data_IF_448546666298
#
_entry.id   IF_448546666298
#
_cell.length_a   1.000
_cell.length_b   1.000
_cell.length_c   1.000
_cell.angle_alpha   90.00
_cell.angle_beta   90.00
_cell.angle_gamma   90.00
#
_symmetry.space_group_name_H-M   'P 1'
#
loop_
_entity.id
_entity.type
_entity.pdbx_description
1 polymer ?
#
# COMPACT_ATOMS: atom_id res chain seq x y z
N UNK A 1 -25.93 16.07 -1.97
CA UNK A 1 -25.55 14.87 -1.29
C UNK A 1 -24.71 15.83 -0.15
N UNK A 2 -25.84 15.70 0.90
CA UNK A 2 -24.87 16.30 2.91
C UNK A 2 -23.28 16.06 2.33
N UNK A 3 -21.92 16.79 2.72
CA UNK A 3 -21.05 16.26 3.41
C UNK A 3 -20.99 15.74 4.77
N UNK A 4 -20.28 14.26 4.43
CA UNK A 4 -20.42 13.57 5.04
C UNK A 4 -19.61 14.02 6.24
N UNK A 5 -19.99 14.29 7.50
CA UNK A 5 -18.50 14.84 8.59
C UNK A 5 -17.14 13.91 8.27
N UNK A 6 -15.80 14.76 8.64
CA UNK A 6 -14.79 13.62 8.67
C UNK A 6 -15.11 12.47 9.72
N UNK A 7 -15.08 11.64 9.70
CA UNK A 7 -15.48 10.19 10.82
C UNK A 7 -14.11 10.58 11.94
N UNK A 8 -13.99 10.37 13.51
CA UNK A 8 -13.20 9.85 14.21
C UNK A 8 -12.64 8.66 13.70
N UNK A 9 -11.40 8.25 14.17
CA UNK A 9 -10.85 6.88 13.89
C UNK A 9 -11.34 5.68 14.17
N UNK A 10 -12.33 5.62 15.46
CA UNK A 10 -13.01 4.29 15.90
C UNK A 10 -14.07 4.29 14.76
N UNK A 11 -14.90 5.48 14.31
CA UNK A 11 -15.68 5.39 12.95
C UNK A 11 -15.30 4.84 12.19
N UNK A 12 -14.00 5.24 11.44
CA UNK A 12 -13.39 4.85 10.18
C UNK A 12 -12.98 3.32 10.43
N UNK A 13 -12.70 3.01 11.41
CA UNK A 13 -12.62 0.93 11.69
C UNK A 13 -13.77 0.94 11.59
N UNK A 14 -15.15 1.04 12.01
CA UNK A 14 -16.29 0.46 11.81
C UNK A 14 -16.94 0.77 10.47
N UNK A 15 -16.68 1.67 9.58
CA UNK A 15 -16.89 1.83 7.88
C UNK A 15 -15.74 1.42 7.38
N UNK A 16 -14.99 0.91 7.64
CA UNK A 16 -13.84 0.27 6.62
C UNK A 16 -14.21 -1.51 6.72
N UNK A 17 -14.58 -1.35 8.13
CA UNK A 17 -15.56 -3.07 8.00
C UNK A 17 -16.40 -3.50 7.33
N UNK A 18 -17.58 -2.25 7.66
CA UNK A 18 -18.63 -2.19 6.57
C UNK A 18 -18.48 -2.30 5.51
N UNK A 19 -18.01 -1.52 4.54
CA UNK A 19 -17.20 -1.31 3.25
C UNK A 19 -16.68 -2.36 2.92
N UNK A 20 -15.85 -3.13 3.42
CA UNK A 20 -15.09 -4.69 3.66
C UNK A 20 -16.07 -6.06 3.23
N UNK A 21 -17.11 -5.79 4.16
CA UNK A 21 -18.09 -7.21 4.51
C UNK A 21 -19.08 -6.77 3.13
N UNK A 22 -19.90 -5.76 3.08
CA UNK A 22 -20.67 -5.18 2.06
C UNK A 22 -20.47 -5.47 1.18
N UNK A 23 -19.34 -4.53 0.48
CA UNK A 23 -19.32 -4.21 -0.87
C UNK A 23 -17.52 -4.97 -1.54
N UNK A 24 -16.69 -4.98 -0.53
CA UNK A 24 -15.76 -5.22 -1.27
C UNK A 24 -15.49 -6.84 -1.71
N UNK A 25 -15.40 -7.70 -0.63
CA UNK A 25 -15.75 -8.76 -0.22
C UNK A 25 -16.30 -9.71 -0.98
N UNK A 26 -17.45 -9.25 -1.01
CA UNK A 26 -18.76 -10.44 -2.08
C UNK A 26 -18.54 -9.77 -3.40
N UNK A 27 -17.72 -8.89 -3.61
CA UNK A 27 -17.55 -8.54 -4.95
C UNK A 27 -16.51 -9.01 -5.58
N UNK A 28 -15.19 -9.58 -5.03
CA UNK A 28 -13.52 -9.79 -4.70
C UNK A 28 -13.02 -10.29 -6.13
N UNK A 29 -14.22 -11.21 -6.03
CA UNK A 29 -14.01 -12.90 -6.94
C UNK A 29 -13.66 -12.12 -8.38
N UNK A 30 -14.99 -10.75 -8.59
CA UNK A 30 -15.31 -10.32 -10.08
C UNK A 30 -13.92 -9.43 -10.02
N UNK A 31 -13.60 -8.66 -9.26
CA UNK A 31 -12.84 -7.86 -9.15
C UNK A 31 -11.58 -8.43 -9.51
N UNK A 32 -11.16 -9.62 -8.96
CA UNK A 32 -9.77 -10.23 -9.28
C UNK A 32 -10.07 -10.59 -10.86
N UNK A 33 -10.90 -10.89 -11.60
CA UNK A 33 -10.76 -11.35 -12.99
C UNK A 33 -11.05 -9.99 -13.76
N UNK A 34 -11.47 -8.59 -13.06
CA UNK A 34 -11.75 -7.42 -13.74
C UNK A 34 -10.37 -7.05 -14.66
N UNK A 35 -10.52 -6.01 -15.58
CA UNK A 35 -9.47 -5.37 -16.25
C UNK A 35 -9.19 -4.15 -15.28
N UNK A 36 -9.72 -3.97 -14.45
CA UNK A 36 -9.52 -2.75 -13.78
C UNK A 36 -10.26 -2.63 -12.12
N UNK A 37 -9.91 -2.25 -11.20
CA UNK A 37 -10.79 -2.02 -10.03
C UNK A 37 -11.52 -1.43 -10.89
N UNK A 38 -12.94 -2.48 -10.11
CA UNK A 38 -14.44 -1.26 -10.34
C UNK A 38 -14.80 -0.13 -9.72
N UNK A 39 -14.59 1.23 -10.09
CA UNK A 39 -15.26 2.39 -9.98
C UNK A 39 -15.71 2.56 -8.27
N UNK A 40 -16.71 1.68 -8.47
CA UNK A 40 -17.68 1.82 -7.30
C UNK A 40 -16.96 1.25 -6.07
N UNK A 41 -15.87 0.60 -5.95
CA UNK A 41 -15.30 -0.16 -5.16
C UNK A 41 -14.29 0.93 -4.34
N UNK A 42 -13.18 2.15 -5.39
CA UNK A 42 -13.26 3.33 -4.79
C UNK A 42 -14.12 4.08 -4.19
N UNK A 43 -15.23 4.20 -4.80
CA UNK A 43 -16.32 5.14 -4.23
C UNK A 43 -16.84 5.11 -3.07
N UNK A 44 -17.21 3.95 -3.09
CA UNK A 44 -17.44 3.01 -1.45
C UNK A 44 -16.68 3.75 -0.26
N UNK A 45 -15.12 3.21 -0.38
CA UNK A 45 -13.69 3.86 0.31
C UNK A 45 -14.43 5.27 0.87
N UNK A 46 -14.07 6.48 -0.53
CA UNK A 46 -14.67 8.03 -0.37
C UNK A 46 -15.76 8.11 0.45
N UNK A 47 -16.70 7.86 0.26
CA UNK A 47 -18.34 7.98 0.58
C UNK A 47 -18.18 7.20 2.05
N UNK A 48 -16.95 6.52 2.40
CA UNK A 48 -16.87 6.14 4.29
C UNK A 48 -15.95 7.24 4.84
N UNK A 49 -15.80 8.05 3.41
CA UNK A 49 -14.49 9.17 4.16
C UNK A 49 -13.07 8.51 5.01
N UNK A 50 -12.57 8.02 4.06
CA UNK A 50 -11.38 6.80 4.30
C UNK A 50 -10.18 6.89 3.38
N UNK A 51 -10.02 8.28 2.22
CA UNK A 51 -9.29 8.63 1.77
C UNK A 51 -8.35 9.22 2.30
N UNK A 52 -8.93 10.11 3.73
CA UNK A 52 -7.26 11.05 4.18
C UNK A 52 -7.43 10.57 5.01
N UNK A 53 -7.06 8.77 5.36
CA UNK A 53 -6.60 8.32 6.79
C UNK A 53 -5.83 8.87 7.31
N UNK A 54 -4.45 9.22 6.10
CA UNK A 54 -3.18 9.75 6.77
C UNK A 54 -2.98 11.42 6.69
N UNK A 55 -4.20 11.79 6.13
CA UNK A 55 -3.88 13.79 6.29
C UNK A 55 -4.00 14.06 8.16
N UNK A 56 -3.45 15.08 7.43
CA UNK A 56 -3.96 15.51 9.09
C UNK A 56 -4.94 16.08 9.46
N UNK A 57 -5.61 16.22 10.27
CA UNK A 57 -6.68 16.90 10.66
C UNK A 57 -7.44 18.11 10.67
N UNK A 58 -6.52 19.39 10.41
CA UNK A 58 -6.69 20.25 9.91
C UNK A 58 -7.10 20.52 8.61
N UNK A 59 -6.83 19.58 7.72
CA UNK A 59 -7.50 19.54 6.37
C UNK A 59 -8.74 18.68 6.37
N UNK A 60 -9.45 19.29 5.35
CA UNK A 60 -11.04 18.41 4.90
C UNK A 60 -10.89 16.97 4.74
N UNK A 61 -11.17 15.67 5.73
CA UNK A 61 -11.09 14.36 5.14
C UNK A 61 -10.05 14.04 5.87
N UNK A 62 -9.04 15.11 6.53
CA UNK A 62 -7.92 14.21 6.94
C UNK A 62 -8.14 13.38 8.42
N UNK A 63 -7.95 12.35 8.62
CA UNK A 63 -8.05 11.72 9.80
C UNK A 63 -7.01 11.91 10.83
N UNK A 64 -5.70 11.98 10.52
CA UNK A 64 -4.23 12.27 11.37
C UNK A 64 -3.22 10.70 11.80
N UNK A 65 -4.27 9.93 11.23
CA UNK A 65 -4.21 8.51 11.70
C UNK A 65 -2.36 8.30 11.28
N UNK A 66 -1.27 7.85 11.99
CA UNK A 66 0.20 7.05 12.28
C UNK A 66 -0.27 5.92 11.59
N UNK A 67 0.71 5.04 11.59
CA UNK A 67 0.90 3.96 11.24
C UNK A 67 -0.16 2.78 12.03
N UNK A 68 -0.24 3.05 13.28
CA UNK A 68 -0.70 1.35 13.95
C UNK A 68 -1.78 2.27 14.89
N UNK A 69 -2.31 3.61 14.10
CA UNK A 69 -3.76 4.17 14.43
C UNK A 69 -4.66 3.83 12.73
N UNK A 70 -3.77 3.79 11.72
CA UNK A 70 -4.34 3.23 10.23
C UNK A 70 -4.34 1.73 10.54
N UNK A 71 -3.59 0.73 10.80
CA UNK A 71 -3.57 -0.71 10.70
C UNK A 71 -5.36 -1.11 10.73
N UNK A 72 -5.90 -0.66 11.88
CA UNK A 72 -7.33 -1.58 11.96
C UNK A 72 -8.08 -1.23 10.17
N UNK A 73 -8.04 -0.18 10.01
CA UNK A 73 -8.33 0.28 8.75
C UNK A 73 -8.07 -0.24 7.61
N UNK A 74 -6.94 -0.32 7.35
CA UNK A 74 -5.85 -0.91 6.41
C UNK A 74 -6.11 -2.44 6.82
N UNK A 75 -6.20 -2.97 7.56
CA UNK A 75 -6.41 -4.77 7.48
C UNK A 75 -7.97 -4.88 7.26
N UNK A 76 -9.28 -3.89 7.51
CA UNK A 76 -10.10 -4.16 7.30
C UNK A 76 -10.58 -4.30 5.50
N UNK A 77 -9.78 -3.19 4.72
CA UNK A 77 -9.88 -3.09 3.25
C UNK A 77 -9.30 -4.29 2.65
N UNK A 78 -8.17 -4.79 3.42
CA UNK A 78 -7.01 -5.69 2.56
C UNK A 78 -8.03 -6.99 2.45
N UNK A 79 -8.59 -7.43 4.01
CA UNK A 79 -9.58 -8.29 4.39
C UNK A 79 -10.92 -8.33 2.57
N UNK A 80 -11.02 -7.13 2.70
CA UNK A 80 -12.39 -7.61 1.46
C UNK A 80 -12.00 -7.82 0.21
N UNK A 81 -10.74 -7.09 -0.25
CA UNK A 81 -10.63 -7.20 -1.49
C UNK A 81 -8.20 -6.46 -1.54
N UNK A 82 -8.08 -7.57 -2.08
CA UNK A 82 -6.46 -7.19 -2.30
C UNK A 82 -6.31 -6.31 -3.40
N UNK A 83 -6.90 -6.43 -4.48
CA UNK A 83 -6.59 -5.34 -5.36
C UNK A 83 -7.21 -3.67 -5.38
N UNK A 84 -8.27 -3.96 -4.38
CA UNK A 84 -9.03 -2.94 -4.10
C UNK A 84 -7.92 -1.91 -3.22
N UNK A 85 -7.86 -2.85 -2.30
CA UNK A 85 -6.92 -2.09 -1.01
C UNK A 85 -5.50 -1.89 -1.81
N UNK A 86 -4.53 -2.46 -2.04
CA UNK A 86 -3.16 -2.53 -3.04
C UNK A 86 -3.57 -0.34 -3.58
N UNK A 87 -4.61 -0.88 -4.70
CA UNK A 87 -5.06 1.30 -5.63
C UNK A 87 -4.62 1.84 -4.53
N UNK A 88 -6.04 1.60 -3.75
CA UNK A 88 -6.01 2.45 -2.40
C UNK A 88 -4.42 2.80 -1.64
N UNK A 89 -3.97 1.60 -1.17
CA UNK A 89 -2.92 1.93 -0.25
C UNK A 89 -1.96 2.90 -1.33
N UNK A 90 -1.94 2.56 -2.14
CA UNK A 90 -0.88 3.66 -3.19
C UNK A 90 -1.36 5.42 -3.29
N UNK A 91 -2.56 5.33 -3.09
CA UNK A 91 -3.04 6.92 -3.15
C UNK A 91 -2.46 7.51 -1.46
N UNK A 92 -3.13 6.42 -0.35
CA UNK A 92 -2.25 6.54 0.81
C UNK A 92 -0.70 6.90 0.93
N UNK A 93 0.11 6.27 0.24
CA UNK A 93 1.36 6.71 -0.15
C UNK A 93 1.51 8.31 -0.62
N UNK A 94 1.00 8.64 -1.20
CA UNK A 94 1.00 9.96 -2.29
C UNK A 94 0.60 10.91 -0.85
N UNK A 95 -0.58 10.51 -0.85
CA UNK A 95 -0.72 11.68 0.54
C UNK A 95 0.14 11.56 1.66
N UNK A 96 1.05 10.91 2.14
CA UNK A 96 2.20 11.19 3.15
C UNK A 96 3.13 11.31 3.05
N UNK A 97 3.22 11.56 0.92
CA UNK A 97 4.35 12.18 0.61
C UNK A 97 4.07 13.31 0.57
N UNK A 98 2.64 13.89 0.18
CA UNK A 98 2.66 15.32 0.01
C UNK A 98 2.14 16.07 1.29
N UNK A 99 1.70 15.08 2.26
CA UNK A 99 2.03 15.96 3.36
C UNK A 99 3.37 16.72 4.25
N UNK A 100 4.25 15.43 4.23
CA UNK A 100 5.89 15.09 4.83
C UNK A 100 6.54 16.47 3.96
N UNK A 101 5.99 16.84 2.77
CA UNK A 101 6.61 18.01 1.89
C UNK A 101 6.05 19.59 2.51
N UNK A 102 7.06 20.19 2.34
CA UNK A 102 7.66 21.55 2.18
C UNK A 102 6.81 22.56 1.35
N UNK A 103 7.12 22.11 -0.04
CA UNK A 103 6.60 22.46 -1.22
C UNK A 103 5.32 22.82 -1.60
N UNK A 104 5.06 24.06 -2.19
CA UNK A 104 3.55 24.51 -2.61
C UNK A 104 2.67 23.71 -3.28
N UNK A 105 3.42 22.78 -3.91
CA UNK A 105 2.05 21.75 -3.65
C UNK A 105 1.47 21.04 -2.75
N UNK A 106 1.98 21.09 -1.71
CA UNK A 106 0.74 20.45 0.02
C UNK A 106 0.10 21.43 -0.31
N UNK A 107 0.03 22.75 -0.88
CA UNK A 107 -1.11 23.20 -0.46
C UNK A 107 -2.27 23.09 -1.57
N UNK A 108 -1.57 22.76 -2.33
CA UNK A 108 -2.41 22.49 -3.68
C UNK A 108 -2.69 21.13 -4.28
N UNK A 109 -2.39 20.07 -3.75
CA UNK A 109 -2.61 18.89 -3.48
C UNK A 109 -3.60 17.71 -2.49
N UNK A 110 -3.10 18.28 -1.17
CA UNK A 110 -3.31 17.70 0.27
C UNK A 110 -4.74 17.85 0.07
N UNK A 111 -5.26 18.94 0.36
CA UNK A 111 -6.93 18.98 0.24
C UNK A 111 -7.41 17.78 -0.48
N UNK A 112 -7.70 18.04 -2.01
CA UNK A 112 -8.36 17.29 -2.59
C UNK A 112 -7.83 15.25 -2.24
N UNK A 113 -6.83 15.13 -2.16
CA UNK A 113 -5.92 13.73 -1.74
C UNK A 113 -7.05 13.11 -0.60
N UNK A 114 -7.04 14.45 0.28
CA UNK A 114 -7.83 14.18 1.90
C UNK A 114 -9.53 13.85 1.82
N UNK A 115 -10.15 14.56 0.35
CA UNK A 115 -11.43 14.41 0.72
C UNK A 115 -11.83 13.64 -0.46
N UNK A 116 -11.00 12.75 -0.70
CA UNK A 116 -11.28 11.83 -2.39
C UNK A 116 -12.12 12.84 -3.65
N UNK A 117 -11.54 14.16 -3.66
CA UNK A 117 -12.12 14.67 -4.94
C UNK A 117 -10.56 14.51 -5.99
N UNK A 118 -9.89 13.87 -5.51
CA UNK A 118 -8.48 13.52 -6.37
C UNK A 118 -7.93 12.33 -5.61
N UNK A 119 -7.93 11.15 -6.82
CA UNK A 119 -7.11 10.33 -6.45
C UNK A 119 -6.05 10.03 -6.85
N UNK A 120 -4.53 9.93 -6.15
CA UNK A 120 -3.60 9.46 -6.45
C UNK A 120 -2.58 8.24 -6.55
N UNK A 121 -1.53 7.82 -7.70
CA UNK A 121 -0.71 7.16 -7.55
C UNK A 121 0.04 7.03 -7.36
N UNK A 122 1.28 6.57 -6.85
CA UNK A 122 2.74 6.94 -6.55
C UNK A 122 4.01 5.77 -7.51
N UNK A 123 5.04 6.81 -7.85
CA UNK A 123 6.14 5.87 -8.36
C UNK A 123 7.54 6.51 -7.55
N UNK A 124 8.03 5.33 -7.12
CA UNK A 124 9.24 5.85 -6.49
C UNK A 124 10.12 4.53 -6.45
N UNK A 125 10.04 3.19 -6.26
CA UNK A 125 10.27 2.09 -5.93
C UNK A 125 11.67 1.32 -6.90
N UNK A 126 11.87 2.21 -7.68
CA UNK A 126 12.41 2.03 -9.13
C UNK A 126 13.81 2.91 -8.56
N UNK A 127 13.94 4.01 -7.29
CA UNK A 127 15.03 4.75 -6.98
C UNK A 127 15.69 3.93 -6.34
N UNK A 128 15.31 2.32 -5.98
CA UNK A 128 16.18 1.16 -5.20
C UNK A 128 16.93 0.88 -5.89
N UNK A 129 16.55 0.64 -7.08
CA UNK A 129 17.80 0.17 -7.92
C UNK A 129 19.35 0.26 -8.33
N UNK A 130 19.97 -0.21 -8.29
CA UNK A 130 21.46 0.18 -8.57
C UNK A 130 21.69 0.45 -10.10
N UNK A 131 22.18 0.89 -10.21
CA UNK A 131 23.00 1.68 -11.70
C UNK A 131 22.46 2.70 -11.52
N UNK A 132 22.11 3.05 -13.49
CA UNK A 132 21.65 4.28 -13.93
C UNK A 132 20.04 4.55 -13.39
N UNK A 133 19.32 6.02 -12.54
CA UNK A 133 18.59 6.03 -12.25
C UNK A 133 17.27 5.76 -13.61
N UNK A 134 16.17 5.15 -12.95
CA UNK A 134 15.14 4.81 -14.21
C UNK A 134 14.46 6.17 -14.79
N UNK A 135 14.16 6.87 -13.48
CA UNK A 135 13.17 8.41 -13.55
C UNK A 135 14.58 9.13 -13.09
N UNK A 136 14.84 10.23 -14.66
CA UNK A 136 15.34 11.65 -14.26
C UNK A 136 14.87 12.54 -13.48
N UNK A 137 15.31 13.68 -13.07
CA UNK A 137 15.42 15.02 -12.85
C UNK A 137 16.29 15.72 -12.93
N UNK A 138 16.00 16.98 -14.33
CA UNK A 138 17.17 17.79 -14.52
C UNK A 138 16.17 19.32 -14.40
N UNK A 139 16.77 20.25 -13.67
CA UNK A 139 16.62 21.41 -13.36
C UNK A 139 16.38 22.37 -14.38
N UNK A 140 15.33 23.37 -14.69
CA UNK A 140 14.84 23.81 -15.81
C UNK A 140 14.24 24.96 -15.37
N UNK A 141 13.84 26.22 -16.10
CA UNK A 141 13.86 27.49 -16.22
C UNK A 141 12.72 27.57 -14.80
N UNK A 142 12.12 26.96 -14.70
CA UNK A 142 10.59 27.24 -14.43
C UNK A 142 9.94 25.94 -13.27
N UNK A 143 11.13 25.09 -13.26
CA UNK A 143 11.06 23.95 -12.53
C UNK A 143 11.84 22.49 -12.27
N UNK A 144 11.12 21.30 -13.06
CA UNK A 144 11.76 20.43 -13.47
C UNK A 144 11.77 19.65 -14.47
N UNK A 145 11.87 19.21 -15.57
CA UNK A 145 12.59 18.01 -16.38
C UNK A 145 12.46 17.03 -15.79
N UNK A 146 11.14 16.13 -16.04
CA UNK A 146 11.45 14.40 -15.66
C UNK A 146 11.31 13.81 -17.05
N UNK A 147 12.27 12.98 -16.86
CA UNK A 147 12.42 11.89 -17.85
C UNK A 147 12.70 10.58 -17.73
N UNK A 148 12.51 9.64 -18.10
CA UNK A 148 13.05 8.34 -18.31
C UNK A 148 11.39 7.18 -17.56
N UNK A 149 11.39 6.39 -17.23
CA UNK A 149 10.62 5.01 -17.21
C UNK A 149 10.40 4.83 -15.74
N UNK A 150 9.16 4.93 -15.12
CA UNK A 150 9.00 4.66 -13.87
C UNK A 150 7.58 2.97 -13.79
N UNK A 151 8.25 1.94 -14.01
CA UNK A 151 7.70 0.46 -13.54
C UNK A 151 6.63 0.37 -12.00
N UNK A 152 5.69 0.20 -12.98
CA UNK A 152 4.85 -0.21 -11.10
C UNK A 152 4.09 0.56 -11.15
N UNK A 153 3.73 1.41 -12.10
CA UNK A 153 2.64 2.73 -11.60
C UNK A 153 1.04 1.63 -11.35
N UNK A 154 0.64 1.82 -10.40
CA UNK A 154 -0.86 1.09 -9.50
C UNK A 154 -1.99 2.11 -10.08
N UNK A 155 -3.16 1.98 -10.52
CA UNK A 155 -4.47 2.36 -10.42
C UNK A 155 -4.58 3.01 -12.13
N UNK A 156 -3.67 2.49 -12.61
CA UNK A 156 -3.73 3.60 -14.17
C UNK A 156 -5.35 3.37 -14.88
N UNK A 157 -5.87 4.37 -14.66
CA UNK A 157 -7.03 4.95 -15.66
C UNK A 157 -8.40 4.96 -14.28
N UNK A 158 -7.86 5.32 -13.20
CA UNK A 158 -8.09 5.72 -11.62
C UNK A 158 -7.61 6.73 -11.10
N UNK A 159 -6.42 6.95 -11.69
CA UNK A 159 -6.00 7.87 -10.90
C UNK A 159 -5.72 9.80 -11.74
N UNK A 160 -5.81 10.61 -11.04
CA UNK A 160 -5.84 11.82 -11.14
C UNK A 160 -4.65 12.57 -11.45
N UNK A 161 -3.56 12.48 -10.45
CA UNK A 161 -2.49 12.60 -10.15
C UNK A 161 -1.62 11.45 -9.92
N UNK A 162 -0.22 11.96 -10.37
CA UNK A 162 0.51 11.02 -10.31
C UNK A 162 2.00 11.26 -9.29
N UNK A 163 2.23 11.18 -7.91
CA UNK A 163 3.27 11.61 -7.64
C UNK A 163 4.51 10.55 -7.58
N UNK A 164 5.96 11.37 -8.47
CA UNK A 164 6.63 10.72 -8.87
C UNK A 164 7.65 11.35 -8.59
N UNK A 165 8.75 9.87 -8.39
CA UNK A 165 9.79 10.55 -7.47
C UNK A 165 11.02 10.32 -8.60
N UNK A 166 12.15 11.32 -8.58
CA UNK A 166 13.08 11.38 -10.05
C UNK A 166 14.55 11.55 -9.18
N UNK A 167 15.61 10.81 -9.31
CA UNK A 167 16.76 11.36 -9.47
C UNK A 167 17.64 12.21 -9.93
N UNK A 168 18.09 13.26 -8.87
CA UNK A 168 18.74 14.70 -9.89
C UNK A 168 19.95 14.17 -9.92
N UNK A 169 21.04 15.15 -10.87
CA UNK A 169 22.09 15.12 -11.34
C UNK A 169 23.22 14.85 -10.27
N UNK A 170 22.73 15.60 -8.84
CA UNK A 170 23.15 15.79 -7.92
C UNK A 170 23.11 14.41 -6.75
N UNK A 171 22.41 13.70 -7.19
CA UNK A 171 22.37 12.37 -6.47
C UNK A 171 20.72 12.86 -5.64
N UNK A 172 19.98 14.13 -5.47
CA UNK A 172 19.03 14.47 -4.80
C UNK A 172 17.93 13.57 -5.52
N UNK A 173 16.91 13.66 -4.38
CA UNK A 173 15.31 12.79 -5.01
C UNK A 173 14.43 14.15 -5.04
N UNK A 174 14.08 14.19 -6.15
CA UNK A 174 12.89 15.47 -6.36
C UNK A 174 11.29 14.35 -6.43
N UNK A 175 10.50 15.22 -5.91
CA UNK A 175 8.98 14.67 -5.55
C UNK A 175 8.22 15.54 -6.27
N UNK A 176 7.62 15.08 -7.24
CA UNK A 176 7.06 15.96 -8.06
C UNK A 176 5.33 15.43 -8.34
N UNK A 177 4.16 16.34 -8.15
CA UNK A 177 2.73 15.88 -8.68
C UNK A 177 2.55 16.15 -10.44
N UNK A 178 2.32 15.04 -11.01
CA UNK A 178 1.84 15.02 -12.50
C UNK A 178 0.48 15.02 -12.54
N UNK A 179 -0.53 16.18 -12.52
CA UNK A 179 -1.42 15.65 -12.63
C UNK A 179 -2.06 15.48 -14.10
N UNK A 180 -3.25 14.59 -14.26
CA UNK A 180 -3.96 14.01 -15.28
C UNK A 180 -2.99 13.29 -16.36
N UNK A 181 -2.54 12.54 -15.55
CA UNK A 181 -1.07 11.70 -16.42
C UNK A 181 -1.84 11.35 -17.88
N UNK A 182 -3.22 10.90 -17.53
CA UNK A 182 -3.59 10.10 -18.96
C UNK A 182 -3.91 10.91 -20.29
N UNK A 183 -3.64 12.82 -19.95
CA UNK A 183 -4.26 13.43 -20.97
C UNK A 183 -3.02 14.10 -21.27
N UNK A 184 -1.52 13.77 -21.03
CA UNK A 184 -0.62 14.28 -21.45
C UNK A 184 0.15 13.70 -22.65
N UNK A 185 0.41 14.07 -23.32
CA UNK A 185 1.34 13.95 -24.77
C UNK A 185 2.79 13.28 -24.49
N UNK A 186 3.49 13.85 -23.71
CA UNK A 186 4.58 13.53 -23.08
C UNK A 186 4.52 12.20 -21.43
N UNK A 187 3.47 11.62 -21.62
CA UNK A 187 3.21 10.67 -20.60
C UNK A 187 2.80 9.20 -21.44
N UNK A 188 3.35 8.33 -21.87
CA UNK A 188 3.14 6.99 -22.07
C UNK A 188 2.76 6.09 -21.47
N UNK A 189 1.86 5.45 -20.88
CA UNK A 189 1.77 4.38 -20.43
C UNK A 189 1.62 3.18 -21.41
N UNK A 190 2.23 2.31 -20.80
CA UNK A 190 2.33 1.02 -21.07
C UNK A 190 1.52 0.23 -21.24
N UNK A 191 1.41 -1.18 -21.58
CA UNK A 191 0.40 -1.80 -21.44
C UNK A 191 -0.14 -2.40 -19.90
N UNK A 192 -1.10 -2.80 -19.40
CA UNK A 192 -1.15 -3.23 -18.25
C UNK A 192 -0.29 -4.44 -17.81
N UNK A 193 0.41 -4.93 -16.79
CA UNK A 193 1.48 -6.03 -16.64
C UNK A 193 0.93 -7.42 -16.52
N UNK A 194 0.63 -8.36 -17.16
CA UNK A 194 0.01 -9.71 -17.05
C UNK A 194 0.52 -10.45 -15.56
N UNK A 195 0.09 -9.99 -14.79
CA UNK A 195 -0.60 -10.42 -13.22
C UNK A 195 -0.75 -11.70 -12.97
N UNK A 196 0.11 -12.43 -12.11
CA UNK A 196 -0.74 -14.18 -11.55
C UNK A 196 -1.91 -13.21 -10.40
N UNK A 197 -2.01 -11.95 -10.00
CA UNK A 197 -2.64 -11.79 -8.70
C UNK A 197 -2.01 -10.82 -9.07
N UNK A 198 -3.65 -9.59 -8.54
CA UNK A 198 -3.46 -8.22 -8.70
C UNK A 198 -4.12 -7.40 -9.86
N UNK A 199 -4.07 -8.33 -10.84
CA UNK A 199 -4.35 -7.68 -12.78
C UNK A 199 -5.22 -6.47 -11.82
N UNK A 200 -6.64 -6.98 -11.82
CA UNK A 200 -7.67 -5.31 -11.53
C UNK A 200 -6.75 -4.43 -10.83
N UNK A 201 -5.51 -3.86 -10.38
CA UNK A 201 -4.87 -3.11 -10.49
C UNK A 201 -4.16 -2.49 -11.72
N UNK A 202 -4.43 -2.73 -12.42
CA UNK A 202 -3.95 -2.08 -13.73
C UNK A 202 -2.72 -0.97 -13.58
N UNK A 203 -2.02 -2.13 -13.26
CA UNK A 203 -0.36 -1.94 -13.14
C UNK A 203 0.52 -1.17 -14.62
N UNK A 204 1.02 -0.43 -14.67
CA UNK A 204 1.64 -0.07 -15.89
C UNK A 204 3.22 0.54 -15.68
N UNK A 205 4.41 0.28 -16.75
CA UNK A 205 5.13 1.09 -16.93
C UNK A 205 4.59 2.54 -17.36
N UNK A 206 5.00 3.44 -16.94
CA UNK A 206 5.15 5.00 -17.41
C UNK A 206 6.08 5.74 -17.86
N UNK A 207 6.49 5.87 -19.17
CA UNK A 207 7.24 6.55 -19.76
C UNK A 207 7.25 7.88 -19.37
N UNK A 208 8.07 9.27 -19.46
CA UNK A 208 8.28 10.32 -19.32
C UNK A 208 9.48 10.73 -20.04
N UNK A 209 8.37 11.30 -21.30
CA UNK A 209 9.28 11.90 -22.62
C UNK A 209 9.94 13.64 -22.46
N UNK A 210 10.52 13.96 -21.53
CA UNK A 210 10.74 15.57 -21.16
C UNK A 210 9.41 16.47 -20.54
N UNK A 211 9.14 15.92 -19.69
CA UNK A 211 7.49 16.30 -19.19
C UNK A 211 7.86 17.39 -18.11
N UNK A 212 7.92 18.32 -17.93
CA UNK A 212 7.90 20.13 -17.67
C UNK A 212 6.98 20.30 -16.22
N UNK A 213 7.39 20.08 -14.98
CA UNK A 213 6.73 20.28 -14.40
C UNK A 213 6.97 21.40 -14.01
N UNK A 214 6.40 22.53 -12.88
CA UNK A 214 6.54 23.97 -12.47
C UNK A 214 6.68 23.49 -11.23
N UNK A 215 7.37 24.70 -10.23
CA UNK A 215 7.61 24.92 -8.88
C UNK A 215 6.58 25.02 -8.05
N UNK A 216 5.42 25.09 -8.33
CA UNK A 216 4.15 25.12 -7.67
C UNK A 216 4.01 23.43 -7.80
N UNK A 217 4.26 22.69 -8.07
CA UNK A 217 3.85 21.13 -8.24
C UNK A 217 5.15 20.46 -7.42
N UNK A 218 6.34 21.02 -7.13
CA UNK A 218 7.22 20.49 -6.45
C UNK A 218 6.49 19.80 -4.95
N UNK A 219 6.64 18.95 -4.77
CA UNK A 219 6.44 18.25 -3.26
C UNK A 219 7.23 18.54 -2.25
N UNK A 220 8.91 18.25 -3.08
CA UNK A 220 9.88 18.56 -1.69
C UNK A 220 10.90 17.88 -2.98
N UNK A 221 12.09 18.28 -2.43
CA UNK A 221 13.47 17.47 -2.77
C UNK A 221 14.22 17.23 -1.37
N UNK A 222 14.87 16.48 -1.29
CA UNK A 222 15.77 15.51 -0.26
C UNK A 222 16.88 14.90 -0.68
N UNK A 223 18.29 14.95 -0.04
CA UNK A 223 19.25 14.05 -0.08
C UNK A 223 19.43 13.16 -0.57
N UNK A 224 20.30 12.30 -0.95
CA UNK A 224 20.00 10.62 -1.05
C UNK A 224 20.35 10.15 -0.07
N UNK A 225 20.79 10.48 1.24
CA UNK A 225 20.83 9.83 2.43
C UNK A 225 19.54 9.93 3.72
N UNK A 226 18.99 10.88 3.52
CA UNK A 226 17.63 12.03 3.93
C UNK A 226 16.54 10.46 3.15
N UNK A 227 16.74 10.45 1.58
CA UNK A 227 15.44 9.76 0.93
C UNK A 227 15.33 8.40 1.55
N UNK A 228 16.99 7.94 1.59
CA UNK A 228 17.42 6.17 2.08
C UNK A 228 16.56 6.19 3.20
N UNK A 229 16.91 6.96 4.46
CA UNK A 229 16.73 6.85 5.94
C UNK A 229 14.90 6.95 5.58
N UNK A 230 14.11 7.72 5.26
CA UNK A 230 13.02 7.96 5.27
C UNK A 230 12.58 6.50 4.39
N UNK A 231 12.78 6.03 3.76
CA UNK A 231 12.29 5.06 2.61
C UNK A 231 12.44 3.14 3.17
N UNK A 232 14.04 3.11 3.75
CA UNK A 232 14.07 2.27 4.90
C UNK A 232 12.84 2.19 6.07
N UNK A 233 13.35 3.28 6.64
CA UNK A 233 12.15 3.48 7.67
C UNK A 233 10.49 3.04 7.33
N UNK A 234 9.95 3.89 6.20
CA UNK A 234 8.66 3.27 6.00
C UNK A 234 8.36 2.07 5.68
N UNK A 235 9.08 1.32 4.72
CA UNK A 235 9.14 -0.26 4.14
C UNK A 235 9.78 -0.76 5.22
N UNK A 236 10.23 -0.66 6.52
CA UNK A 236 10.14 -1.90 8.03
C UNK A 236 9.07 -1.62 8.32
N UNK A 237 8.11 -0.70 7.96
CA UNK A 237 6.97 -0.66 8.95
C UNK A 237 5.85 -1.87 8.82
N UNK A 238 5.39 -2.58 9.86
CA UNK A 238 4.26 -3.71 9.32
C UNK A 238 3.14 -3.53 8.84
N UNK A 239 3.54 -4.87 7.91
CA UNK A 239 2.81 -4.47 6.90
C UNK A 239 0.64 -4.81 7.13
N UNK A 240 -0.27 -3.77 7.21
CA UNK A 240 -1.28 -4.31 8.02
C UNK A 240 -1.61 -4.85 6.87
N UNK A 241 -1.90 -5.00 5.33
CA UNK A 241 -2.57 -6.20 4.65
C UNK A 241 -2.58 -7.20 4.33
N UNK A 242 -1.47 -8.25 5.09
CA UNK A 242 -1.12 -9.36 5.38
C UNK A 242 -2.19 -10.06 6.59
N UNK A 243 -2.17 -9.02 7.31
CA UNK A 243 -3.15 -9.30 9.08
C UNK A 243 -4.48 -9.31 8.48
N UNK A 244 -4.81 -8.39 7.35
CA UNK A 244 -6.36 -8.46 6.96
C UNK A 244 -6.66 -9.86 6.22
N UNK A 245 -5.95 -10.19 5.13
CA UNK A 245 -5.70 -11.30 4.21
C UNK A 245 -5.90 -12.41 5.62
N UNK A 246 -4.97 -12.15 6.61
CA UNK A 246 -5.21 -13.64 7.40
C UNK A 246 -6.33 -13.80 8.29
N UNK A 247 -7.13 -12.32 8.99
CA UNK A 247 -8.00 -12.14 9.36
C UNK A 247 -9.47 -13.48 8.19
N UNK A 248 -9.44 -12.41 7.40
CA UNK A 248 -10.29 -13.04 6.26
C UNK A 248 -10.47 -14.44 6.11
N UNK A 249 -9.38 -15.39 5.87
CA UNK A 249 -8.72 -16.56 5.74
C UNK A 249 -9.32 -17.21 7.16
N UNK A 250 -9.00 -16.58 8.25
CA UNK A 250 -9.20 -17.29 9.54
C UNK A 250 -10.82 -17.43 10.00
N UNK A 251 -11.67 -16.20 9.34
CA UNK A 251 -13.00 -16.34 9.54
C UNK A 251 -13.87 -17.09 8.80
N UNK A 252 -13.41 -17.37 7.79
CA UNK A 252 -13.57 -18.29 6.55
C UNK A 252 -13.39 -19.96 6.78
N UNK A 253 -12.37 -20.07 7.40
CA UNK A 253 -12.01 -21.08 8.11
C UNK A 253 -12.68 -21.45 9.67
N UNK A 254 -13.40 -20.72 10.27
CA UNK A 254 -14.01 -21.08 11.07
C UNK A 254 -15.77 -21.47 10.49
N UNK A 255 -15.82 -20.48 9.33
CA UNK A 255 -17.06 -21.17 9.68
C UNK A 255 -17.11 -22.78 8.43
N UNK A 256 -16.54 -22.91 8.24
CA UNK A 256 -16.08 -24.34 7.51
C UNK A 256 -15.93 -25.44 9.31
N UNK A 257 -15.35 -25.21 9.68
CA UNK A 257 -15.48 -25.97 11.09
C UNK A 257 -16.83 -27.29 11.55
N UNK A 258 -16.73 -27.97 10.85
CA UNK A 258 -17.02 -29.68 10.22
C UNK A 258 -16.54 -30.44 11.54
N UNK A 259 -15.33 -29.71 11.65
CA UNK A 259 -14.61 -30.88 12.89
C UNK A 259 -13.32 -30.22 13.27
N UNK A 260 -13.47 -31.22 15.30
CA UNK A 260 -12.69 -30.60 15.98
C UNK A 260 -11.24 -29.94 15.35
N UNK A 261 -10.51 -30.66 14.53
CA UNK A 261 -8.76 -30.08 14.13
C UNK A 261 -9.63 -28.97 13.10
N UNK A 262 -10.07 -28.29 12.20
CA UNK A 262 -10.66 -27.00 11.58
C UNK A 262 -10.83 -26.20 12.64
N UNK A 263 -11.87 -26.25 13.76
CA UNK A 263 -12.16 -25.61 14.92
C UNK A 263 -10.63 -24.81 15.83
N UNK A 264 -9.94 -26.37 16.26
CA UNK A 264 -8.56 -25.12 16.46
C UNK A 264 -7.68 -25.12 15.90
N UNK A 265 -7.61 -25.07 14.78
CA UNK A 265 -6.65 -25.07 13.85
C UNK A 265 -7.01 -23.16 13.57
N UNK A 266 -8.36 -22.85 13.59
CA UNK A 266 -9.13 -21.43 13.32
C UNK A 266 -8.84 -20.94 14.57
N UNK A 267 -8.75 -21.67 15.59
CA UNK A 267 -8.62 -21.02 17.36
C UNK A 267 -7.16 -20.20 17.69
N UNK A 268 -6.63 -21.47 16.92
CA UNK A 268 -5.00 -21.38 17.49
C UNK A 268 -4.35 -20.02 16.05
N UNK A 269 -4.61 -20.41 15.04
CA UNK A 269 -4.73 -18.94 14.06
C UNK A 269 -5.04 -17.33 14.80
N UNK A 270 -5.97 -17.54 14.74
CA UNK A 270 -7.24 -16.88 16.01
C UNK A 270 -5.90 -15.45 17.13
N UNK A 271 -5.52 -16.43 17.62
CA UNK A 271 -4.40 -16.06 18.93
C UNK A 271 -3.31 -15.88 18.23
N UNK A 272 -2.85 -16.38 17.63
CA UNK A 272 -1.66 -15.93 16.95
C UNK A 272 -1.79 -14.44 16.02
N UNK A 273 -2.79 -14.49 15.50
CA UNK A 273 -3.17 -12.70 14.88
C UNK A 273 -3.09 -11.51 15.73
N UNK A 274 -3.67 -11.79 16.94
CA UNK A 274 -4.10 -11.22 17.87
C UNK A 274 -2.65 -10.97 18.72
N UNK A 275 -1.70 -11.80 18.48
CA UNK A 275 -0.59 -11.46 19.11
C UNK A 275 0.38 -10.87 18.29
N UNK A 276 0.32 -11.01 16.49
CA UNK A 276 0.87 -10.23 15.79
C UNK A 276 0.59 -8.91 15.67
N UNK A 277 -1.01 -8.65 15.80
CA UNK A 277 -1.41 -7.13 15.95
C UNK A 277 -1.27 -6.38 16.83
N UNK A 278 -0.81 -6.85 18.18
CA UNK A 278 -0.49 -6.17 19.19
C UNK A 278 1.29 -5.67 18.96
N UNK A 279 2.01 -7.02 18.46
CA UNK A 279 3.28 -6.96 18.39
C UNK A 279 3.72 -5.76 17.02
N UNK A 280 2.92 -5.78 15.96
CA UNK A 280 2.63 -4.82 15.28
C UNK A 280 2.79 -3.40 15.41
N UNK A 281 1.88 -3.20 16.53
CA UNK A 281 1.58 -1.90 16.65
C UNK A 281 2.91 -1.40 17.61
N UNK A 282 3.28 -2.31 18.97
CA UNK A 282 4.23 -1.97 19.17
C UNK A 282 5.58 -1.56 18.88
N UNK A 283 6.11 -2.78 17.38
CA UNK A 283 7.01 -2.36 16.73
C UNK A 283 6.94 -1.05 15.50
N UNK A 284 5.72 -0.72 14.98
CA UNK A 284 5.39 0.43 14.52
C UNK A 284 5.98 1.80 14.92
N UNK A 285 5.41 1.62 16.33
CA UNK A 285 5.84 3.15 17.35
C UNK A 285 7.10 2.71 17.54
N UNK A 286 8.27 1.89 18.04
CA UNK A 286 9.49 1.77 17.85
C UNK A 286 10.56 2.05 16.46
N UNK A 287 10.02 1.52 15.55
CA UNK A 287 10.78 2.02 14.08
C UNK A 287 10.24 3.68 13.98
N UNK A 288 8.90 4.24 13.97
CA UNK A 288 8.74 5.33 13.86
C UNK A 288 9.33 6.50 15.19
N UNK A 289 10.20 6.27 16.39
CA UNK A 289 10.68 6.57 17.35
C UNK A 289 12.15 6.66 16.91
N UNK A 290 12.35 5.88 15.74
CA UNK A 290 13.81 5.50 15.59
C UNK A 290 14.16 6.09 14.35
N UNK A 291 13.45 7.91 14.05
CA UNK A 291 13.39 8.38 12.54
C UNK A 291 14.83 9.32 12.98
N UNK A 292 14.70 9.78 14.27
CA UNK A 292 16.17 10.65 14.47
C UNK A 292 17.01 10.13 15.62
N UNK A 293 17.28 8.78 15.41
CA UNK A 293 17.99 8.00 16.23
C UNK A 293 19.44 8.02 15.37
N UNK A 294 20.60 7.59 15.95
CA UNK A 294 21.85 7.43 15.55
C UNK A 294 21.62 5.93 14.81
N UNK A 295 22.68 6.14 13.59
CA UNK A 295 22.53 4.86 12.99
C UNK A 295 22.54 3.28 13.25
N UNK A 296 22.94 2.96 14.43
CA UNK A 296 23.20 1.89 15.11
C UNK A 296 21.17 1.25 15.48
N UNK A 297 21.20 2.41 16.52
CA UNK A 297 19.43 2.31 17.05
C UNK A 297 18.60 2.47 16.03
N UNK A 298 19.01 3.17 14.86
CA UNK A 298 18.21 3.15 13.13
C UNK A 298 18.04 2.03 12.40
N UNK A 299 19.56 1.31 13.02
CA UNK A 299 19.59 0.07 11.92
C UNK A 299 18.50 -1.09 12.58
N UNK A 300 18.94 -1.22 13.86
CA UNK A 300 17.97 -2.33 14.71
C UNK A 300 17.07 -2.18 15.12
N UNK A 301 15.88 -1.10 14.92
CA UNK A 301 14.62 -1.16 14.79
C UNK A 301 14.04 -1.41 13.30
N UNK A 302 14.89 -0.76 12.11
CA UNK A 302 14.76 -1.40 10.74
C UNK A 302 14.75 -3.16 11.05
N UNK A 303 15.65 -3.54 11.70
CA UNK A 303 16.16 -5.11 11.67
C UNK A 303 14.54 -5.78 12.27
N UNK A 304 14.67 -4.65 13.79
CA UNK A 304 13.17 -5.60 13.61
C UNK A 304 11.53 -5.19 13.39
N UNK A 305 11.76 -4.16 12.35
CA UNK A 305 10.45 -3.83 11.61
C UNK A 305 10.79 -4.75 10.58
N UNK A 306 11.17 -5.36 9.91
CA UNK A 306 11.69 -6.36 8.96
C UNK A 306 11.06 -7.93 9.25
N UNK A 307 11.65 -8.03 10.51
CA UNK A 307 11.48 -9.29 11.26
C UNK A 307 9.97 -9.38 11.32
N UNK A 308 9.14 -8.30 12.37
CA UNK A 308 7.38 -8.42 12.00
C UNK A 308 7.20 -8.09 11.24
N UNK A 309 7.51 -7.65 9.81
CA UNK A 309 6.57 -7.80 8.65
C UNK A 309 6.50 -8.98 7.91
N UNK A 310 7.74 -10.04 8.63
CA UNK A 310 8.00 -11.18 7.53
C UNK A 310 6.82 -12.12 8.86
N UNK A 311 6.80 -11.74 10.08
CA UNK A 311 6.23 -12.70 10.54
C UNK A 311 4.67 -12.57 10.78
N UNK A 312 4.41 -11.10 10.48
CA UNK A 312 2.91 -11.29 9.25
C UNK A 312 2.08 -11.92 8.08
N UNK A 313 3.71 -11.54 7.12
CA UNK A 313 3.76 -12.15 6.20
C UNK A 313 3.54 -14.27 6.30
N UNK A 314 4.38 -14.86 6.84
CA UNK A 314 4.12 -15.48 7.33
C UNK A 314 2.53 -16.29 7.79
N UNK A 315 1.85 -15.68 8.89
CA UNK A 315 1.05 -15.65 9.58
C UNK A 315 -0.49 -15.88 7.91
N UNK A 316 -0.04 -14.60 7.18
CA UNK A 316 -1.06 -14.50 5.74
C UNK A 316 -1.00 -16.25 5.67
N UNK A 317 0.14 -16.52 4.63
CA UNK A 317 0.73 -17.82 4.54
C UNK A 317 -0.46 -18.81 5.17
N UNK A 318 0.10 -19.48 6.19
CA UNK A 318 -0.53 -20.32 6.88
C UNK A 318 -1.88 -20.13 7.19
N UNK A 319 -2.29 -19.05 7.22
CA UNK A 319 -4.00 -18.64 7.41
C UNK A 319 -4.75 -19.46 5.59
N UNK A 320 -3.98 -18.48 5.07
CA UNK A 320 -4.48 -19.07 3.53
C UNK A 320 -4.55 -20.47 2.62
N UNK A 321 -3.38 -20.84 3.88
CA UNK A 321 -2.99 -22.47 3.47
C UNK A 321 -4.19 -23.20 3.78
N UNK A 322 -4.28 -23.33 5.58
CA UNK A 322 -4.99 -23.72 6.24
C UNK A 322 -6.50 -24.19 5.39
N UNK A 323 -6.96 -22.50 5.17
CA UNK A 323 -8.25 -22.18 4.43
C UNK A 323 -8.07 -23.05 3.12
N UNK A 324 -7.08 -23.37 2.37
CA UNK A 324 -7.24 -23.92 1.18
C UNK A 324 -7.67 -25.52 1.99
N UNK A 325 -6.45 -25.80 2.31
CA UNK A 325 -6.92 -27.73 2.57
C UNK A 325 -8.14 -28.26 3.52
N UNK A 326 -8.69 -26.96 3.87
CA UNK A 326 -10.00 -27.22 4.94
C UNK A 326 -11.42 -26.91 3.56
N UNK A 327 -11.07 -26.61 2.45
CA UNK A 327 -11.97 -26.43 1.48
C UNK A 327 -12.31 -27.30 0.63
N UNK A 328 -10.28 -28.15 0.46
CA UNK A 328 -10.61 -29.44 -0.33
C UNK A 328 -10.72 -28.68 -2.05
N UNK A 329 -11.05 -29.43 -2.79
CA UNK A 329 -11.16 -28.97 -3.91
C UNK A 329 -11.68 -28.31 -4.83
N UNK A 330 -12.62 -28.00 -4.03
CA UNK A 330 -12.97 -26.25 -4.19
C UNK A 330 -12.60 -25.42 -4.28
N UNK A 331 -11.09 -25.34 -3.10
CA UNK A 331 -10.40 -24.18 -3.26
C UNK A 331 -9.83 -23.52 -4.69
N UNK A 332 -9.54 -24.53 -5.71
CA UNK A 332 -9.27 -24.23 -6.70
C UNK A 332 -10.05 -23.69 -8.10
N UNK A 333 -11.15 -23.52 -7.15
CA UNK A 333 -12.33 -22.85 -8.36
C UNK A 333 -11.82 -21.40 -8.25
N UNK A 334 -11.92 -20.58 -9.62
CA UNK A 334 -11.53 -18.98 -9.30
C UNK A 334 -12.67 -18.07 -9.23
N UNK A 335 -14.32 -18.70 -8.65
CA UNK A 335 -15.33 -18.47 -7.84
C UNK A 335 -15.22 -18.52 -6.12
N UNK A 336 -13.61 -19.37 -5.57
CA UNK A 336 -14.04 -19.73 -4.62
C UNK A 336 -13.01 -19.04 -3.65
N UNK A 337 -13.31 -18.44 -2.22
CA UNK A 337 -12.57 -17.05 -2.65
C UNK A 337 -10.73 -17.95 -1.03
N UNK A 338 -10.46 -19.15 -1.36
CA UNK A 338 -9.93 -19.08 -0.72
C UNK A 338 -8.28 -19.27 -1.70
N UNK A 339 -8.36 -19.50 -2.55
CA UNK A 339 -7.21 -19.56 -3.91
C UNK A 339 -6.86 -18.12 -4.19
N UNK A 340 -7.68 -17.13 -4.13
CA UNK A 340 -7.52 -16.07 -4.24
C UNK A 340 -7.00 -15.15 -2.86
N UNK A 341 -7.55 -15.49 -1.82
CA UNK A 341 -6.67 -15.05 -1.32
C UNK A 341 -5.15 -15.61 -0.58
N UNK A 342 -5.38 -16.46 -1.06
CA UNK A 342 -2.62 -17.65 -1.12
C UNK A 342 -2.97 -16.71 -2.14
N UNK A 343 -3.64 -16.37 -3.10
CA UNK A 343 -2.61 -15.44 -4.52
C UNK A 343 -2.17 -14.46 -3.83
N UNK A 344 -3.08 -13.44 -3.29
CA UNK A 344 -2.84 -12.59 -2.62
C UNK A 344 -2.00 -12.26 -1.32
N UNK A 345 -1.92 -13.20 -0.50
CA UNK A 345 -0.82 -13.41 0.83
C UNK A 345 0.65 -13.81 -0.55
N UNK A 346 0.56 -14.61 -1.53
CA UNK A 346 1.89 -14.51 -2.07
C UNK A 346 2.44 -12.82 -2.85
N UNK A 347 1.89 -11.97 -3.02
CA UNK A 347 1.73 -10.95 -3.59
C UNK A 347 2.85 -10.33 -2.71
N UNK A 348 2.06 -10.23 -1.71
CA UNK A 348 2.95 -9.27 -0.07
C UNK A 348 4.28 -9.81 -0.07
N UNK A 349 5.07 -11.21 -0.25
CA UNK A 349 6.13 -11.62 -0.47
C UNK A 349 6.90 -10.40 -1.25
N UNK A 350 6.38 -10.21 -2.20
CA UNK A 350 7.41 -8.65 -2.41
C UNK A 350 7.05 -7.84 -3.09
N UNK A 351 5.74 -7.42 -2.57
CA UNK A 351 5.72 -5.72 -2.15
C UNK A 351 6.28 -4.78 -1.27
N UNK A 352 6.52 -3.94 -1.62
CA UNK A 352 7.56 -2.80 -0.96
C UNK A 352 8.91 -3.44 -0.75
N UNK A 353 9.54 -4.76 -1.47
CA UNK A 353 10.70 -5.21 -0.70
C UNK A 353 11.81 -4.79 -1.15
N UNK A 354 12.51 -4.47 0.19
CA UNK A 354 13.83 -3.79 0.15
C UNK A 354 14.68 -5.13 0.02
N UNK A 355 16.38 -4.89 0.20
CA UNK A 355 17.38 -5.58 0.02
C UNK A 355 17.23 -6.33 1.39
N UNK A 356 16.83 -5.72 2.80
CA UNK A 356 16.32 -6.23 4.01
C UNK A 356 15.09 -7.22 4.14
N UNK A 357 14.08 -6.96 3.71
CA UNK A 357 13.24 -7.56 3.50
C UNK A 357 13.32 -9.13 3.23
N UNK A 358 13.87 -9.05 1.84
CA UNK A 358 14.28 -10.04 1.25
C UNK A 358 14.92 -11.12 1.92
N UNK A 359 16.10 -10.44 2.59
CA UNK A 359 17.16 -11.22 3.19
C UNK A 359 16.49 -11.96 4.72
N UNK A 360 15.65 -11.19 5.31
CA UNK A 360 14.22 -11.38 6.37
C UNK A 360 13.61 -12.93 5.98
N UNK A 361 12.82 -12.44 4.95
CA UNK A 361 12.00 -13.62 4.45
C UNK A 361 12.87 -15.28 4.24
N UNK A 362 14.37 -14.86 3.00
CA UNK A 362 14.84 -15.89 2.78
C UNK A 362 15.19 -16.76 3.80
N UNK A 363 16.12 -16.29 4.70
CA UNK A 363 16.54 -17.11 6.25
C UNK A 363 15.22 -17.67 7.06
N UNK A 364 14.11 -17.03 7.29
CA UNK A 364 13.05 -17.81 7.63
C UNK A 364 12.56 -18.81 6.63
N UNK A 365 12.52 -18.98 5.66
CA UNK A 365 12.03 -20.04 5.03
C UNK A 365 13.19 -21.17 5.16
N UNK A 366 14.62 -20.60 5.36
CA UNK A 366 15.64 -21.61 5.09
C UNK A 366 15.22 -22.13 6.91
N UNK A 367 15.31 -21.23 8.12
CA UNK A 367 15.18 -22.12 8.92
C UNK A 367 13.99 -22.91 9.81
N UNK A 368 13.31 -22.97 8.54
CA UNK A 368 12.26 -23.76 8.78
C UNK A 368 11.90 -25.13 7.99
N UNK A 369 12.72 -25.32 7.19
CA UNK A 369 13.41 -26.58 6.05
C UNK A 369 14.34 -27.45 6.88
#
# INVERSE_FOLDING_TARGET
VGAVGTPSLAEAVERARAVADDVLFPRAQETDRAPSVPPGNLRALRDAGLLGLHGPREVTGGLGADHAAARPVLEAVAGGCGATSFVWAQHHGAVRRVRAGDGPARASWLPGLCDGSTFAGIGFAYLRRPGRPAVRAERSANGWRIEGEAPWITGWGVIDVVIVMARAADGSVVTVAVDRPGDRSELRAGPPQALAVMGATRTVTLAFDSVEVGDDDVVGVLDDREWDRRDRLGSSMPAPAPLGIADRAIRLLADLASTSAVAETAAALTARLEERRRSADLVARSVAASASADDTAFDEAIAEGARERDRGLDLARRATDALVAASGGRAMSLDHPAQRLSREATFFLIQAQTGDLRLSTLRRVAARA
#
